data_IF_014407811563
#
_entry.id   IF_014407811563
#
_cell.length_a   1.000
_cell.length_b   1.000
_cell.length_c   1.000
_cell.angle_alpha   90.00
_cell.angle_beta   90.00
_cell.angle_gamma   90.00
#
_symmetry.space_group_name_H-M   'P 1'
#
loop_
_entity.id
_entity.type
_entity.pdbx_description
1 polymer ?
#
# COMPACT_ATOMS: atom_id res chain seq x y z
N UNK A 1 -9.06 4.53 -14.32
CA UNK A 1 -9.59 4.30 -12.96
C UNK A 1 -8.85 4.69 -11.91
N UNK A 2 -8.64 5.44 -10.82
CA UNK A 2 -8.09 6.10 -9.96
C UNK A 2 -7.71 5.02 -8.64
N UNK A 3 -6.93 4.92 -8.00
CA UNK A 3 -6.39 4.20 -7.15
C UNK A 3 -7.19 4.43 -5.60
N UNK A 4 -7.67 3.42 -4.95
CA UNK A 4 -9.08 3.66 -4.06
C UNK A 4 -8.50 2.33 -2.52
N UNK A 5 -9.34 2.58 -2.25
CA UNK A 5 -9.29 2.03 -0.34
C UNK A 5 -9.43 0.18 -0.69
N UNK A 6 -10.47 -0.01 -1.92
CA UNK A 6 -10.72 -1.16 -2.37
C UNK A 6 -9.40 -1.66 -3.52
N UNK A 7 -8.63 -1.36 -3.97
CA UNK A 7 -6.85 -0.93 -4.93
C UNK A 7 -5.98 -1.87 -3.69
N UNK A 8 -6.37 -1.12 -2.50
CA UNK A 8 -5.48 -1.62 -1.29
C UNK A 8 -5.91 -2.69 -0.96
N UNK A 9 -7.07 -3.35 -0.71
CA UNK A 9 -7.69 -4.35 0.02
C UNK A 9 -7.32 -5.63 -0.81
N UNK A 10 -7.66 -5.52 -2.38
CA UNK A 10 -7.48 -6.46 -3.33
C UNK A 10 -6.11 -6.76 -3.30
N UNK A 11 -4.92 -5.79 -3.72
CA UNK A 11 -3.72 -5.69 -3.20
C UNK A 11 -3.15 -6.74 -2.37
N UNK A 12 -3.64 -6.59 -1.04
CA UNK A 12 -3.20 -7.89 0.64
C UNK A 12 -3.93 -9.13 -0.15
N UNK A 13 -5.16 -9.05 -0.38
CA UNK A 13 -5.21 -10.26 -0.87
C UNK A 13 -5.06 -10.82 -1.58
N UNK A 14 -4.63 -10.24 -3.15
CA UNK A 14 -3.71 -11.25 -3.73
C UNK A 14 -2.14 -11.48 -3.56
N UNK A 15 -1.73 -10.34 -2.60
CA UNK A 15 -0.56 -11.09 -1.91
C UNK A 15 -0.45 -12.52 -0.95
N UNK A 16 -1.76 -12.40 -0.35
CA UNK A 16 -1.85 -13.66 0.71
C UNK A 16 -2.31 -15.09 -0.61
N UNK A 17 -3.19 -14.82 -1.92
CA UNK A 17 -3.71 -15.74 -2.56
C UNK A 17 -2.23 -16.26 -3.32
N UNK A 18 -1.47 -15.88 -3.50
CA UNK A 18 -0.14 -16.26 -4.56
C UNK A 18 1.36 -16.23 -3.06
N UNK A 19 0.51 -16.27 -2.37
CA UNK A 19 2.25 -16.90 -1.17
C UNK A 19 3.34 -15.62 -1.48
N UNK A 20 2.89 -14.07 -1.92
CA UNK A 20 3.77 -13.25 -1.82
C UNK A 20 4.02 -12.91 -0.75
N UNK A 21 6.08 -13.13 -0.50
CA UNK A 21 6.40 -12.07 0.81
C UNK A 21 6.19 -11.06 1.14
N UNK A 22 6.33 -10.04 -0.18
CA UNK A 22 5.86 -8.55 0.07
C UNK A 22 4.64 -8.14 -0.06
N UNK A 23 3.99 -6.74 0.61
CA UNK A 23 3.11 -5.85 -0.06
C UNK A 23 3.98 -4.70 -0.75
N UNK A 24 4.22 -3.91 -1.19
CA UNK A 24 4.20 -2.26 -1.22
C UNK A 24 3.86 -1.39 -1.64
N UNK A 25 4.09 -0.71 -0.73
CA UNK A 25 2.97 0.35 -0.91
C UNK A 25 3.50 1.83 -1.15
N UNK A 26 3.58 3.01 -2.42
CA UNK A 26 3.94 3.87 -2.56
C UNK A 26 3.49 5.03 -1.80
N UNK A 27 4.02 5.75 -1.10
CA UNK A 27 3.46 7.19 -0.14
C UNK A 27 4.24 8.38 -0.70
N UNK A 28 3.03 9.44 -0.80
CA UNK A 28 4.15 10.68 -1.25
C UNK A 28 3.72 11.45 0.14
N UNK A 29 4.27 11.76 0.71
CA UNK A 29 4.35 12.52 2.11
C UNK A 29 5.39 13.54 2.13
N UNK A 30 4.72 14.98 2.38
CA UNK A 30 5.47 16.12 2.35
C UNK A 30 6.41 16.50 1.28
N UNK A 31 5.97 15.65 -0.24
CA UNK A 31 6.54 15.96 -1.35
C UNK A 31 7.88 15.31 -1.67
N UNK A 32 7.96 13.90 -0.35
CA UNK A 32 8.98 13.58 -0.92
C UNK A 32 8.16 11.85 -1.06
N UNK A 33 8.52 11.07 -1.79
CA UNK A 33 8.17 9.68 -2.35
C UNK A 33 8.68 8.69 -1.38
N UNK A 34 8.08 8.17 -1.00
CA UNK A 34 8.30 7.06 -0.26
C UNK A 34 7.91 5.22 -0.44
N UNK A 35 8.45 4.47 -0.20
CA UNK A 35 7.96 3.30 -0.61
C UNK A 35 8.06 2.21 0.77
N UNK A 36 6.99 1.70 1.36
CA UNK A 36 6.56 1.18 2.28
C UNK A 36 6.80 -0.49 2.20
N UNK A 37 7.69 -1.30 2.01
CA UNK A 37 7.92 -2.90 2.24
C UNK A 37 7.13 -3.15 3.30
N UNK A 38 6.30 -3.98 2.86
CA UNK A 38 5.13 -4.43 4.61
C UNK A 38 5.54 -6.50 3.97
N UNK A 39 6.26 -7.08 5.40
CA UNK A 39 6.10 -8.18 5.22
C UNK A 39 5.14 -9.41 5.45
N UNK A 40 4.68 -10.47 4.95
CA UNK A 40 3.50 -11.05 4.74
C UNK A 40 2.99 -11.15 6.22
N UNK A 41 3.95 -11.46 8.11
CA UNK A 41 3.73 -11.23 8.86
C UNK A 41 3.07 -10.24 9.14
N UNK A 42 2.95 -9.10 8.67
CA UNK A 42 2.26 -7.91 9.14
C UNK A 42 1.36 -7.24 7.82
N UNK A 43 1.14 -8.08 7.18
CA UNK A 43 -0.01 -7.64 6.43
C UNK A 43 -1.07 -7.40 6.90
N UNK A 44 -1.89 -8.14 8.37
CA UNK A 44 -3.19 -7.95 8.73
C UNK A 44 -3.05 -6.53 9.33
N UNK A 45 -2.00 -6.06 9.97
CA UNK A 45 -1.75 -4.87 11.00
C UNK A 45 -1.46 -4.00 10.02
N UNK A 46 -1.11 -4.10 8.92
CA UNK A 46 -0.68 -3.02 7.86
C UNK A 46 -1.80 -2.68 7.40
N UNK A 47 -2.21 -3.90 6.94
CA UNK A 47 -3.40 -3.53 6.07
C UNK A 47 -4.77 -2.42 6.74
N UNK A 48 -5.02 -3.27 7.96
CA UNK A 48 -6.10 -2.49 9.23
C UNK A 48 -5.38 -0.88 9.42
N UNK A 49 -4.12 -0.66 9.45
CA UNK A 49 -3.82 0.81 9.55
C UNK A 49 -3.90 1.30 8.61
N UNK A 50 -4.05 0.76 7.61
CA UNK A 50 -4.11 1.88 6.01
C UNK A 50 -5.68 1.73 6.18
N UNK A 51 -6.63 0.88 6.17
CA UNK A 51 -8.26 1.02 5.97
C UNK A 51 -8.34 2.27 7.32
N UNK A 52 -7.93 2.06 8.18
CA UNK A 52 -8.23 3.71 9.39
C UNK A 52 -7.88 4.74 8.56
N UNK A 53 -6.73 4.75 8.70
CA UNK A 53 -5.52 5.89 8.60
C UNK A 53 -5.65 6.82 7.21
N UNK A 54 -6.37 6.01 6.23
CA UNK A 54 -6.37 6.70 4.35
C UNK A 54 -8.32 6.44 4.42
N UNK A 55 -8.75 7.92 3.46
CA UNK A 55 -9.87 7.80 3.38
C UNK A 55 -10.60 6.95 2.14
N UNK A 56 -11.32 6.78 1.08
CA UNK A 56 -11.53 6.29 0.14
C UNK A 56 -10.36 6.31 -0.99
N UNK A 57 -10.26 7.58 -1.03
CA UNK A 57 -8.93 7.94 -2.15
C UNK A 57 -7.65 7.89 -1.83
N UNK A 58 -7.45 6.86 -0.60
CA UNK A 58 -6.51 6.56 -0.27
C UNK A 58 -5.64 7.68 0.43
N UNK A 59 -6.39 9.27 0.80
CA UNK A 59 -5.34 10.08 1.57
C UNK A 59 -5.53 10.30 2.92
N UNK A 60 -4.71 10.38 3.16
CA UNK A 60 -4.17 10.11 4.87
C UNK A 60 -5.41 10.80 5.65
N UNK A 61 -6.50 10.82 6.64
CA UNK A 61 -7.82 11.21 7.27
C UNK A 61 -7.26 12.53 8.00
N UNK A 62 -5.89 12.67 8.59
CA UNK A 62 -5.44 13.32 9.56
C UNK A 62 -4.19 14.78 8.66
N UNK A 63 -4.17 14.71 7.60
CA UNK A 63 -3.18 15.27 6.37
C UNK A 63 -3.19 15.19 5.18
N UNK A 64 -3.94 16.08 4.53
CA UNK A 64 -4.49 15.58 2.83
C UNK A 64 -3.05 15.75 2.01
N UNK A 65 -1.77 16.31 2.56
CA UNK A 65 -0.63 16.06 1.54
C UNK A 65 -0.29 14.47 1.74
N UNK A 66 -0.60 13.76 2.70
CA UNK A 66 -0.09 12.31 2.33
C UNK A 66 -1.34 11.68 2.05
N UNK A 67 -0.41 10.75 1.04
CA UNK A 67 -1.51 9.76 0.01
C UNK A 67 -0.80 8.68 -0.50
N UNK A 68 -0.88 7.62 -0.50
CA UNK A 68 -0.76 6.86 -1.28
C UNK A 68 -0.88 6.67 -2.81
N UNK A 69 -0.09 6.73 -3.78
CA UNK A 69 0.27 7.05 -5.47
C UNK A 69 0.10 5.33 -5.76
N UNK A 70 0.82 4.67 -5.11
CA UNK A 70 1.22 3.34 -5.69
C UNK A 70 1.21 2.07 -4.95
N UNK A 71 0.75 0.90 -5.18
CA UNK A 71 0.45 0.03 -4.79
C UNK A 71 0.92 -1.68 -5.81
N UNK A 72 1.87 -2.61 -5.09
CA UNK A 72 1.54 -3.59 -5.65
C UNK A 72 2.19 -4.80 -4.65
N UNK A 73 2.43 -5.78 -5.15
CA UNK A 73 2.89 -7.38 -4.09
C UNK A 73 4.08 -8.18 -4.89
N UNK A 74 4.67 -9.01 -4.64
CA UNK A 74 5.72 -10.05 -5.43
C UNK A 74 6.71 -10.35 -4.28
N UNK A 75 7.99 -10.51 -4.88
CA UNK A 75 9.23 -10.65 -4.18
C UNK A 75 9.67 -9.22 -4.03
N UNK A 76 10.85 -9.25 -3.41
CA UNK A 76 11.58 -8.35 -3.51
C UNK A 76 12.40 -7.59 -4.85
N UNK A 77 12.32 -8.36 -6.02
CA UNK A 77 12.55 -7.85 -6.85
C UNK A 77 11.91 -6.88 -8.01
N UNK A 78 10.54 -7.01 -7.61
CA UNK A 78 9.40 -6.59 -7.96
C UNK A 78 8.79 -4.78 -7.60
N UNK A 79 9.57 -4.73 -5.88
CA UNK A 79 10.13 -3.19 -5.92
C UNK A 79 10.17 -2.44 -6.63
N UNK A 80 11.10 -2.53 -8.16
CA UNK A 80 11.11 -1.65 -8.99
C UNK A 80 10.09 -1.62 -9.70
N UNK A 81 8.88 -2.28 -9.85
CA UNK A 81 7.79 -2.00 -10.41
C UNK A 81 6.74 -1.07 -9.87
N UNK A 82 7.02 -0.19 -8.76
CA UNK A 82 6.36 0.44 -7.63
C UNK A 82 6.61 1.55 -7.73
N UNK A 83 7.66 1.92 -8.55
CA UNK A 83 8.09 3.39 -9.04
C UNK A 83 7.22 4.26 -9.98
#
# INVERSE_FOLDING_TARGET
>A
MGLNKNSLKSTFDAARETDSPFVFVAIVAEGVEEVIVVPEKSFDAKEAFYNNAYNDELTHVMNSKVYIRGLGYGEATELKNIS
#
